data_IF_323147839944
#
_entry.id   IF_323147839944
#
_cell.length_a   1.000
_cell.length_b   1.000
_cell.length_c   1.000
_cell.angle_alpha   90.00
_cell.angle_beta   90.00
_cell.angle_gamma   90.00
#
_symmetry.space_group_name_H-M   'P 1'
#
loop_
_entity.id
_entity.type
_entity.pdbx_description
1 polymer ?
#
# COMPACT_ATOMS: atom_id res chain seq x y z
N UNK A 1 -13.84 -6.36 -8.38
CA UNK A 1 -12.33 -7.10 -8.31
C UNK A 1 -11.57 -6.30 -6.66
N UNK A 2 -11.24 -7.03 -5.89
CA UNK A 2 -11.02 -6.29 -4.29
C UNK A 2 -9.74 -5.89 -5.06
N UNK A 3 -9.22 -4.55 -5.24
CA UNK A 3 -8.22 -3.58 -5.62
C UNK A 3 -6.97 -3.60 -4.56
N UNK A 4 -6.99 -4.98 -3.62
CA UNK A 4 -6.04 -4.31 -2.31
C UNK A 4 -6.25 -2.96 -1.50
N UNK A 5 -5.12 -2.58 -1.13
CA UNK A 5 -4.80 -1.45 -0.33
C UNK A 5 -4.66 0.23 -1.37
N UNK A 6 -5.39 0.75 -1.08
CA UNK A 6 -4.95 2.32 -2.24
C UNK A 6 -4.62 3.30 -1.15
N UNK A 7 -3.55 3.99 -1.08
CA UNK A 7 -2.81 4.99 -0.46
C UNK A 7 -2.69 6.33 -1.08
N UNK A 8 -3.37 7.14 -0.91
CA UNK A 8 -3.68 8.81 -1.59
C UNK A 8 -2.57 9.75 -1.06
N UNK A 9 -1.89 10.08 -1.37
CA UNK A 9 -0.59 10.84 -0.63
C UNK A 9 -0.78 11.97 -1.15
N UNK A 10 -1.88 13.06 -0.50
CA UNK A 10 -2.07 14.63 -1.29
C UNK A 10 -1.35 15.25 -1.10
N UNK A 11 -1.05 16.26 -2.19
CA UNK A 11 -0.19 17.32 -2.40
C UNK A 11 1.69 16.88 -2.01
N UNK A 12 1.74 15.39 -2.97
CA UNK A 12 2.85 14.54 -3.46
C UNK A 12 3.31 15.00 -4.91
N UNK A 13 4.50 14.89 -4.86
CA UNK A 13 4.85 14.72 -6.46
C UNK A 13 6.08 13.45 -6.52
N UNK A 14 5.99 12.59 -7.57
CA UNK A 14 7.12 12.02 -7.31
C UNK A 14 7.86 12.49 -8.97
N UNK A 15 8.90 11.76 -9.14
CA UNK A 15 9.79 11.77 -10.29
C UNK A 15 9.55 10.74 -11.00
N UNK A 16 9.55 10.69 -12.57
CA UNK A 16 9.44 9.92 -13.78
C UNK A 16 9.70 8.40 -13.00
N UNK A 17 11.32 8.58 -12.73
CA UNK A 17 11.86 7.26 -12.28
C UNK A 17 11.60 6.71 -10.78
N UNK A 18 10.63 7.60 -10.31
CA UNK A 18 9.83 6.57 -9.46
C UNK A 18 8.23 6.21 -9.60
N UNK A 19 8.16 6.19 -10.74
CA UNK A 19 6.95 5.70 -11.72
C UNK A 19 7.03 4.39 -11.87
N UNK A 20 7.12 2.65 -10.91
CA UNK A 20 7.64 1.83 -10.74
C UNK A 20 6.32 0.99 -10.07
N UNK A 21 6.87 -0.41 -11.11
CA UNK A 21 5.98 -1.82 -9.96
C UNK A 21 6.94 -2.49 -9.03
N UNK A 22 6.70 -2.26 -8.42
CA UNK A 22 7.80 -3.53 -7.47
C UNK A 22 6.96 -5.00 -7.03
N UNK A 23 7.56 -5.85 -7.90
CA UNK A 23 6.98 -7.54 -8.01
C UNK A 23 7.60 -8.00 -5.92
N UNK A 24 6.93 -8.08 -5.38
CA UNK A 24 7.33 -8.77 -3.92
C UNK A 24 6.87 -10.04 -3.63
N UNK A 25 6.08 -10.57 -4.55
CA UNK A 25 5.57 -12.30 -4.46
C UNK A 25 6.61 -13.12 -3.95
N UNK A 26 7.77 -13.08 -4.25
CA UNK A 26 8.23 -13.95 -2.78
C UNK A 26 8.69 -13.61 -2.06
N UNK A 27 8.48 -12.68 -1.43
CA UNK A 27 8.67 -12.20 0.09
C UNK A 27 7.93 -12.66 0.84
N UNK A 28 7.51 -13.93 0.23
CA UNK A 28 6.18 -14.51 1.56
C UNK A 28 5.71 -14.02 2.31
N UNK A 29 5.00 -12.37 1.91
CA UNK A 29 4.05 -11.63 2.21
C UNK A 29 2.98 -11.63 1.62
N UNK A 30 1.66 -10.85 2.46
CA UNK A 30 0.52 -11.46 2.01
C UNK A 30 0.41 -9.96 0.35
N UNK A 31 1.41 -9.18 0.24
CA UNK A 31 1.24 -8.14 -0.91
C UNK A 31 2.04 -9.12 -1.70
N UNK A 32 1.46 -8.97 -2.93
CA UNK A 32 1.97 -9.59 -4.34
C UNK A 32 3.02 -8.23 -5.23
N UNK A 33 2.22 -7.36 -5.34
CA UNK A 33 3.06 -6.20 -5.72
C UNK A 33 2.54 -4.59 -5.28
N UNK A 34 3.32 -3.27 -5.64
CA UNK A 34 3.10 -2.34 -5.34
C UNK A 34 3.60 -1.44 -5.96
N UNK A 35 2.17 -0.79 -6.74
CA UNK A 35 2.46 0.14 -8.14
C UNK A 35 2.20 1.82 -7.52
N UNK A 36 2.90 2.35 -8.21
CA UNK A 36 3.04 3.66 -8.10
C UNK A 36 2.40 4.62 -9.10
N UNK A 37 1.62 5.44 -8.60
CA UNK A 37 0.66 6.22 -9.84
C UNK A 37 0.97 7.77 -9.33
N UNK A 38 1.06 8.39 -10.25
CA UNK A 38 1.07 10.32 -10.23
C UNK A 38 -0.34 10.81 -11.18
N UNK A 39 -1.04 11.59 -10.30
CA UNK A 39 -1.61 12.46 -10.85
C UNK A 39 -1.44 14.02 -10.42
N UNK A 40 -2.15 14.90 -11.14
CA UNK A 40 -1.60 15.91 -11.26
C UNK A 40 -1.26 16.70 -9.84
N UNK A 41 -1.95 16.12 -8.77
CA UNK A 41 -1.47 16.79 -6.95
C UNK A 41 -1.30 15.64 -6.33
N UNK A 42 -1.60 14.28 -6.59
CA UNK A 42 -1.36 13.10 -5.64
C UNK A 42 -0.64 12.21 -6.18
N UNK A 43 0.04 11.43 -5.49
CA UNK A 43 0.85 10.16 -5.79
C UNK A 43 -0.20 9.08 -5.18
N UNK A 44 -0.40 8.25 -5.76
CA UNK A 44 -1.36 7.00 -5.39
C UNK A 44 -0.36 5.98 -5.33
N UNK A 45 -0.53 5.08 -4.00
CA UNK A 45 0.52 4.13 -4.38
C UNK A 45 -0.70 2.39 -4.07
N UNK A 46 -0.50 1.72 -5.19
CA UNK A 46 -1.57 0.55 -5.01
C UNK A 46 -1.04 -0.52 -4.29
N UNK A 47 -1.04 -0.81 -3.08
CA UNK A 47 -0.45 -2.32 -3.02
C UNK A 47 -1.55 -3.60 -3.24
N UNK A 48 -1.01 -4.63 -4.50
CA UNK A 48 -2.37 -5.52 -4.63
C UNK A 48 -2.50 -7.06 -3.94
N UNK A 49 -3.21 -7.59 -3.40
CA UNK A 49 -3.23 -8.00 -1.84
C UNK A 49 -4.34 -8.88 -2.25
N UNK A 50 -4.03 -10.62 -2.32
CA UNK A 50 -5.10 -11.39 -2.52
C UNK A 50 -5.77 -12.07 -2.08
N UNK A 51 -5.71 -12.10 -0.42
CA UNK A 51 -6.25 -12.99 0.77
C UNK A 51 -6.53 -11.46 1.71
N UNK A 52 -7.23 -11.96 2.71
CA UNK A 52 -7.73 -11.07 3.76
C UNK A 52 -6.71 -10.30 4.72
N UNK A 53 -6.72 -8.96 5.24
CA UNK A 53 -5.87 -8.72 5.44
C UNK A 53 -6.14 -7.21 6.74
N UNK A 54 -5.26 -7.02 7.27
CA UNK A 54 -5.55 -5.80 7.76
C UNK A 54 -4.22 -4.93 7.27
N UNK A 55 -4.33 -3.68 8.22
CA UNK A 55 -3.66 -2.73 7.94
C UNK A 55 -3.09 -2.19 8.87
N UNK A 56 -2.41 -1.03 9.03
CA UNK A 56 -1.76 -0.18 10.51
C UNK A 56 -0.90 0.81 9.83
N UNK A 57 -1.04 2.31 9.87
CA UNK A 57 0.25 3.02 9.22
C UNK A 57 0.60 4.13 10.84
N UNK A 58 1.60 4.64 9.90
CA UNK A 58 1.93 5.47 11.07
C UNK A 58 3.19 6.30 10.01
N UNK A 59 2.72 8.18 10.53
CA UNK A 59 3.48 8.87 10.02
C UNK A 59 3.97 9.95 10.88
N UNK A 60 5.47 9.78 10.55
CA UNK A 60 6.22 10.60 11.49
C UNK A 60 6.82 11.54 10.35
N UNK A 61 6.52 12.89 10.69
CA UNK A 61 6.88 14.10 9.80
C UNK A 61 6.33 13.74 8.15
N UNK A 62 7.29 13.47 7.82
CA UNK A 62 7.10 13.11 6.12
C UNK A 62 7.15 11.35 5.52
N UNK A 63 7.67 10.76 6.89
CA UNK A 63 7.95 9.11 6.37
C UNK A 63 6.27 8.52 6.66
N UNK A 64 5.80 8.20 6.44
CA UNK A 64 5.02 7.07 6.10
C UNK A 64 5.49 5.31 5.71
N UNK A 65 5.10 5.11 7.41
CA UNK A 65 5.05 3.67 7.26
C UNK A 65 3.86 3.06 7.43
N UNK A 66 3.75 1.99 6.39
CA UNK A 66 2.52 1.31 6.56
C UNK A 66 2.65 -0.17 6.35
N UNK A 67 2.60 -1.15 7.62
CA UNK A 67 1.94 -2.53 7.83
C UNK A 67 1.34 -3.42 7.33
N UNK A 68 1.18 -4.06 6.65
CA UNK A 68 0.04 -4.95 5.75
C UNK A 68 0.46 -6.48 6.81
N UNK A 69 -0.57 -6.58 7.21
CA UNK A 69 -0.71 -7.99 7.96
C UNK A 69 -1.62 -9.21 7.72
N UNK A 70 -1.21 -10.40 7.30
CA UNK A 70 -2.33 -11.49 7.30
C UNK A 70 -3.76 -11.02 8.67
N UNK A 71 -4.59 -11.20 8.01
CA UNK A 71 -6.13 -11.23 8.80
C UNK A 71 -6.42 -12.81 10.10
N UNK A 72 -5.71 -12.11 11.34
CA UNK A 72 -5.62 -13.36 11.84
C UNK A 72 -7.17 -13.77 12.77
N UNK A 73 -7.66 -14.97 12.48
CA UNK A 73 -8.86 -15.57 12.58
C UNK A 73 -9.46 -14.53 14.24
N UNK A 74 -9.38 -14.30 14.73
CA UNK A 74 -9.63 -13.66 16.12
C UNK A 74 -9.37 -11.92 16.29
N UNK A 75 -8.62 -11.28 14.90
CA UNK A 75 -8.77 -9.79 15.37
C UNK A 75 -10.00 -9.21 14.45
N UNK A 76 -10.77 -8.07 15.11
CA UNK A 76 -11.63 -7.84 14.90
C UNK A 76 -10.92 -6.48 13.55
N UNK A 77 -11.71 -7.01 12.05
CA UNK A 77 -11.53 -5.10 11.72
C UNK A 77 -11.94 -4.19 12.12
N UNK A 78 -11.37 -2.79 12.75
CA UNK A 78 -12.10 -1.89 13.41
C UNK A 78 -12.35 -0.97 12.08
N UNK A 79 -13.45 -0.59 12.90
CA UNK A 79 -14.86 0.25 12.04
C UNK A 79 -13.76 0.87 11.12
#
# INVERSE_FOLDING_TARGET
VQEGLSIDLMNTSVKDEQLYLLDVKDFATVVESVEVFRDTSTTRLVAYIDEEYTHDYRLTGRYLEITVSKLKPNEKVPD
#
